data_IF_669105208348
#
_entry.id   IF_669105208348
#
_cell.length_a   1.000
_cell.length_b   1.000
_cell.length_c   1.000
_cell.angle_alpha   90.00
_cell.angle_beta   90.00
_cell.angle_gamma   90.00
#
_symmetry.space_group_name_H-M   'P 1'
#
loop_
_entity.id
_entity.type
_entity.pdbx_description
1 polymer ?
#
# COMPACT_ATOMS: atom_id res chain seq x y z
N UNK A 1 33.49 13.53 -61.10
CA UNK A 1 33.41 13.68 -59.97
C UNK A 1 32.01 12.84 -60.14
N UNK A 2 31.74 11.27 -60.02
CA UNK A 2 30.46 10.20 -59.58
C UNK A 2 31.16 9.37 -59.07
N UNK A 3 31.25 9.68 -57.76
CA UNK A 3 31.71 8.55 -56.67
C UNK A 3 31.79 8.78 -55.02
N UNK A 4 30.53 9.47 -55.15
CA UNK A 4 30.05 9.61 -53.79
C UNK A 4 28.92 9.24 -53.11
N UNK A 5 28.10 8.97 -54.09
CA UNK A 5 26.37 8.03 -53.89
C UNK A 5 26.05 7.10 -53.66
N UNK A 6 27.39 6.05 -53.79
CA UNK A 6 27.10 4.66 -53.92
C UNK A 6 27.35 3.96 -52.59
N UNK A 7 28.28 5.10 -51.64
CA UNK A 7 28.49 4.94 -50.23
C UNK A 7 28.04 4.97 -49.35
N UNK A 8 27.01 6.24 -49.56
CA UNK A 8 25.79 6.61 -48.68
C UNK A 8 24.31 5.14 -48.75
N UNK A 9 23.97 4.86 -49.86
CA UNK A 9 23.08 3.80 -49.83
C UNK A 9 23.44 2.82 -49.21
N UNK A 10 25.04 2.11 -49.26
CA UNK A 10 24.98 1.28 -48.44
C UNK A 10 25.03 1.12 -46.74
N UNK A 11 24.94 2.51 -46.65
CA UNK A 11 25.15 2.45 -45.27
C UNK A 11 23.87 3.13 -44.51
N UNK A 12 22.75 3.50 -45.28
CA UNK A 12 21.71 3.52 -45.05
C UNK A 12 20.97 2.24 -44.64
N UNK A 13 21.12 1.35 -45.80
CA UNK A 13 20.72 -0.05 -45.89
C UNK A 13 21.24 -1.30 -44.50
N UNK A 14 22.34 -0.86 -44.01
CA UNK A 14 22.98 -1.31 -42.86
C UNK A 14 22.74 -1.02 -41.65
N UNK A 15 22.46 0.40 -41.50
CA UNK A 15 21.26 0.99 -40.43
C UNK A 15 20.12 0.76 -40.27
N UNK A 16 19.39 -0.16 -41.37
CA UNK A 16 17.94 -0.24 -41.03
C UNK A 16 17.45 -1.93 -41.24
N UNK A 17 19.11 -2.40 -41.33
CA UNK A 17 19.25 -3.95 -40.67
C UNK A 17 19.59 -3.93 -39.47
N UNK A 18 20.29 -3.41 -39.00
CA UNK A 18 20.56 -3.16 -37.57
C UNK A 18 19.43 -2.56 -36.54
N UNK A 19 18.48 -1.97 -37.05
CA UNK A 19 17.71 -1.44 -35.98
C UNK A 19 16.71 -2.20 -36.05
N UNK A 20 16.11 -3.45 -37.55
CA UNK A 20 15.14 -4.36 -37.49
C UNK A 20 15.88 -5.36 -36.89
N UNK A 21 16.93 -6.00 -36.39
CA UNK A 21 17.54 -7.07 -35.19
C UNK A 21 17.56 -6.16 -33.98
N UNK A 22 17.79 -5.40 -33.65
CA UNK A 22 17.39 -4.35 -32.45
C UNK A 22 16.11 -4.59 -32.30
N UNK A 23 15.22 -4.38 -33.11
CA UNK A 23 13.87 -4.32 -32.45
C UNK A 23 13.50 -5.89 -32.29
N UNK A 24 13.57 -6.84 -33.23
CA UNK A 24 13.65 -7.98 -32.87
C UNK A 24 14.15 -8.78 -31.56
N UNK A 25 14.97 -8.59 -31.28
CA UNK A 25 16.22 -8.77 -29.68
C UNK A 25 15.10 -7.89 -28.52
N UNK A 26 14.47 -6.90 -28.43
CA UNK A 26 13.78 -6.51 -27.65
C UNK A 26 12.62 -6.76 -27.61
N UNK A 27 11.89 -7.42 -28.76
CA UNK A 27 11.02 -8.35 -28.48
C UNK A 27 10.79 -9.08 -28.21
N UNK A 28 11.92 -9.92 -28.68
CA UNK A 28 11.66 -11.62 -27.97
C UNK A 28 12.06 -11.40 -26.03
N UNK A 29 13.30 -10.48 -25.92
CA UNK A 29 13.10 -10.26 -24.39
C UNK A 29 12.23 -9.92 -23.90
N UNK A 30 11.31 -9.26 -24.53
CA UNK A 30 10.03 -8.71 -23.69
C UNK A 30 9.01 -10.01 -23.91
N UNK A 31 8.86 -10.88 -24.77
CA UNK A 31 7.74 -11.75 -24.81
C UNK A 31 8.82 -12.91 -23.77
N UNK A 32 9.84 -13.11 -23.08
CA UNK A 32 10.48 -13.74 -22.29
C UNK A 32 9.95 -13.13 -20.76
N UNK A 33 10.33 -11.68 -20.69
CA UNK A 33 10.00 -11.37 -19.56
C UNK A 33 8.51 -11.89 -18.63
N UNK A 34 7.51 -11.10 -20.41
CA UNK A 34 5.84 -11.14 -20.04
C UNK A 34 5.42 -12.58 -19.72
N UNK A 35 6.52 -13.72 -20.14
CA UNK A 35 5.84 -14.94 -20.07
C UNK A 35 6.20 -15.64 -18.34
N UNK A 36 7.34 -14.96 -18.47
CA UNK A 36 7.90 -15.07 -16.20
C UNK A 36 6.91 -14.09 -15.57
N UNK A 37 6.35 -13.25 -16.10
CA UNK A 37 5.78 -12.17 -15.24
C UNK A 37 4.14 -12.56 -15.19
N UNK A 38 3.47 -13.38 -16.05
CA UNK A 38 2.48 -14.40 -15.79
C UNK A 38 3.04 -15.44 -14.97
N UNK A 39 3.98 -16.57 -15.03
CA UNK A 39 4.21 -17.10 -14.43
C UNK A 39 4.44 -17.12 -12.87
N UNK A 40 4.71 -15.63 -12.31
CA UNK A 40 4.67 -14.74 -10.99
C UNK A 40 3.33 -14.43 -10.63
N UNK A 41 2.67 -14.49 -11.13
CA UNK A 41 1.01 -13.91 -11.21
C UNK A 41 0.12 -15.48 -10.59
N UNK A 42 0.22 -16.41 -11.19
CA UNK A 42 0.32 -17.52 -11.25
C UNK A 42 0.37 -18.41 -10.34
N UNK A 43 2.08 -17.78 -9.70
CA UNK A 43 2.72 -18.59 -8.42
C UNK A 43 1.77 -17.83 -7.32
N UNK A 44 1.94 -16.53 -7.24
CA UNK A 44 1.31 -16.39 -6.11
C UNK A 44 -0.25 -16.50 -5.74
N UNK A 45 -1.05 -16.41 -7.09
CA UNK A 45 -2.45 -17.35 -7.06
C UNK A 45 -2.57 -18.59 -6.08
N UNK A 46 -1.46 -19.41 -6.67
CA UNK A 46 -1.68 -20.62 -5.96
C UNK A 46 -1.11 -21.00 -4.40
N UNK A 47 0.05 -20.13 -4.57
CA UNK A 47 0.71 -20.21 -2.78
C UNK A 47 -0.90 -19.28 -2.16
N UNK A 48 -1.40 -18.59 -2.38
CA UNK A 48 -2.61 -18.10 -2.00
C UNK A 48 -4.02 -19.36 -1.66
N UNK A 49 -4.05 -20.08 -2.12
CA UNK A 49 -4.51 -21.20 -2.04
C UNK A 49 -4.18 -22.44 -1.64
N UNK A 50 -3.18 -22.67 -1.54
CA UNK A 50 -2.32 -23.11 -0.59
C UNK A 50 -2.53 -22.83 0.93
N UNK A 51 -2.52 -21.56 0.94
CA UNK A 51 -2.49 -20.99 2.47
C UNK A 51 -4.23 -21.00 3.14
N UNK A 52 -5.49 -20.90 1.47
CA UNK A 52 -6.72 -21.29 2.37
C UNK A 52 -6.72 -22.39 2.35
N UNK A 53 -6.58 -23.42 1.58
CA UNK A 53 -6.59 -24.78 1.89
C UNK A 53 -6.07 -25.60 3.03
N UNK A 54 -5.04 -24.75 3.32
CA UNK A 54 -4.01 -25.38 4.18
C UNK A 54 -5.11 -25.06 5.59
N UNK A 55 -5.58 -23.81 5.86
CA UNK A 55 -7.11 -23.18 6.47
C UNK A 55 -7.57 -24.16 6.96
N UNK A 56 -8.53 -24.56 5.75
CA UNK A 56 -9.63 -25.43 5.79
C UNK A 56 -9.15 -27.04 6.01
N UNK A 57 -8.33 -27.40 5.66
CA UNK A 57 -7.89 -28.35 6.43
C UNK A 57 -7.55 -29.05 7.12
N UNK A 58 -6.68 -28.05 7.86
CA UNK A 58 -6.11 -28.36 9.32
C UNK A 58 -6.37 -27.63 10.66
N UNK A 59 -6.62 -28.19 11.20
CA UNK A 59 -6.68 -27.41 12.89
C UNK A 59 -5.92 -26.54 12.98
N UNK A 60 -6.49 -25.75 13.69
CA UNK A 60 -5.88 -24.51 14.56
C UNK A 60 -4.17 -24.61 14.71
N UNK A 61 -3.71 -25.84 15.70
CA UNK A 61 -2.30 -26.17 15.94
C UNK A 61 -1.87 -26.49 14.69
N UNK A 62 -2.00 -27.49 13.88
CA UNK A 62 -1.66 -27.49 12.45
C UNK A 62 -1.04 -26.31 11.24
N UNK A 63 -2.34 -25.55 11.07
CA UNK A 63 -2.37 -24.46 10.62
C UNK A 63 -1.40 -23.47 11.29
N UNK A 64 -0.86 -23.78 12.40
CA UNK A 64 -0.11 -22.59 13.15
C UNK A 64 1.40 -22.98 12.88
N UNK A 65 1.49 -24.72 12.73
CA UNK A 65 2.68 -25.40 12.31
C UNK A 65 3.05 -25.28 11.20
N UNK A 66 2.00 -25.02 10.30
CA UNK A 66 2.18 -25.03 8.81
C UNK A 66 2.69 -23.44 8.20
N UNK A 67 2.21 -22.39 9.00
CA UNK A 67 3.05 -20.83 8.86
C UNK A 67 4.06 -21.18 9.35
N UNK A 68 4.37 -21.68 9.92
CA UNK A 68 5.96 -21.85 10.79
C UNK A 68 6.89 -22.34 9.65
N UNK A 69 6.57 -23.45 9.51
CA UNK A 69 6.89 -24.46 8.02
C UNK A 69 7.39 -23.58 6.88
N UNK A 70 6.35 -22.70 6.58
CA UNK A 70 6.85 -21.48 5.42
C UNK A 70 7.38 -20.16 5.61
N UNK A 71 7.36 -19.75 7.07
CA UNK A 71 7.88 -18.63 6.97
C UNK A 71 7.00 -17.65 7.24
N UNK A 72 5.90 -18.05 7.76
CA UNK A 72 4.84 -16.85 8.02
C UNK A 72 4.49 -16.75 9.15
N UNK A 73 4.75 -17.26 10.25
CA UNK A 73 5.06 -17.50 11.38
C UNK A 73 5.15 -15.75 12.13
N UNK A 74 4.21 -15.16 13.06
CA UNK A 74 4.18 -13.69 13.12
C UNK A 74 4.06 -12.70 11.57
N UNK A 75 3.37 -13.18 10.81
CA UNK A 75 3.19 -12.50 9.57
C UNK A 75 1.89 -12.51 9.16
N UNK A 76 0.65 -12.29 10.28
CA UNK A 76 -0.75 -12.11 10.12
C UNK A 76 -0.94 -10.99 9.39
N UNK A 77 -0.79 -9.79 9.09
CA UNK A 77 -0.75 -9.39 7.83
C UNK A 77 -0.53 -9.47 6.81
N UNK A 78 0.57 -10.70 5.98
CA UNK A 78 0.85 -10.81 4.94
C UNK A 78 -0.39 -12.52 5.00
N UNK A 79 -0.26 -12.75 5.56
CA UNK A 79 -1.11 -14.37 5.99
C UNK A 79 -2.62 -13.78 5.54
N UNK A 80 -3.22 -12.58 6.14
CA UNK A 80 -4.63 -11.80 5.95
C UNK A 80 -4.67 -11.43 4.36
N UNK A 81 -3.52 -10.92 3.58
CA UNK A 81 -3.48 -10.24 2.31
C UNK A 81 -3.79 -11.59 1.49
N UNK A 82 -2.91 -12.63 1.77
CA UNK A 82 -2.65 -13.88 1.14
C UNK A 82 -4.40 -14.64 0.65
N UNK A 83 -4.94 -14.56 2.16
CA UNK A 83 -5.98 -15.52 2.41
C UNK A 83 -6.72 -14.96 1.01
N UNK A 84 -7.25 -13.59 1.25
CA UNK A 84 -7.72 -12.69 0.42
C UNK A 84 -7.55 -12.96 -1.28
N UNK A 85 -6.37 -12.55 -1.57
CA UNK A 85 -5.92 -13.44 -2.54
C UNK A 85 -6.18 -14.79 -2.92
N UNK A 86 -6.40 -15.47 -2.26
CA UNK A 86 -6.76 -17.40 -2.15
C UNK A 86 -7.65 -17.30 -2.06
N UNK A 87 -9.04 -17.04 -1.30
CA UNK A 87 -10.11 -16.54 -1.81
C UNK A 87 -10.50 -16.12 -2.76
N UNK A 88 -10.15 -15.34 -3.63
CA UNK A 88 -10.51 -14.68 -5.18
C UNK A 88 -9.90 -15.32 -5.72
N UNK A 89 -9.07 -16.02 -6.11
CA UNK A 89 -8.63 -16.60 -7.25
C UNK A 89 -8.83 -17.01 -8.22
N UNK A 90 -10.40 -17.85 -8.23
CA UNK A 90 -10.94 -18.57 -9.29
C UNK A 90 -11.29 -16.71 -10.17
N UNK A 91 -11.30 -15.78 -9.74
CA UNK A 91 -12.43 -14.31 -10.04
C UNK A 91 -10.96 -13.81 -10.53
N UNK A 92 -9.87 -13.72 -9.58
CA UNK A 92 -8.30 -13.06 -10.76
C UNK A 92 -8.32 -13.80 -11.52
N UNK A 93 -8.56 -14.93 -11.87
CA UNK A 93 -7.71 -15.71 -13.17
C UNK A 93 -8.36 -15.55 -14.18
N UNK A 94 -10.00 -14.79 -14.29
CA UNK A 94 -10.52 -14.41 -15.26
C UNK A 94 -9.73 -13.65 -16.32
N UNK A 95 -8.79 -12.75 -15.39
CA UNK A 95 -8.19 -11.92 -16.26
C UNK A 95 -7.45 -12.55 -17.68
N UNK A 96 -6.96 -13.82 -17.29
CA UNK A 96 -5.77 -14.48 -18.48
C UNK A 96 -4.58 -13.55 -17.99
N UNK A 97 -4.42 -13.58 -19.39
CA UNK A 97 -3.01 -12.95 -19.96
C UNK A 97 -3.14 -11.14 -19.32
N UNK A 98 -3.98 -10.58 -18.46
CA UNK A 98 -4.16 -9.22 -18.19
C UNK A 98 -3.48 -9.72 -16.07
N UNK A 99 -3.36 -10.76 -16.16
CA UNK A 99 -3.27 -10.21 -14.46
C UNK A 99 -2.13 -9.94 -14.35
N UNK A 100 -2.28 -9.57 -12.98
CA UNK A 100 -0.95 -8.57 -12.59
C UNK A 100 -0.13 -9.26 -11.89
N UNK A 101 1.21 -9.37 -12.02
CA UNK A 101 2.61 -10.15 -11.58
C UNK A 101 2.63 -9.09 -10.31
N UNK A 102 2.52 -8.40 -9.38
CA UNK A 102 2.21 -7.96 -8.21
C UNK A 102 1.07 -8.57 -7.05
N UNK A 103 2.01 -8.63 -6.20
CA UNK A 103 1.00 -9.72 -5.10
C UNK A 103 -0.03 -8.56 -4.42
N UNK A 104 0.47 -7.20 -4.59
CA UNK A 104 -0.05 -5.63 -3.76
C UNK A 104 -1.32 -5.45 -5.17
N UNK A 105 -1.38 -5.61 -6.13
CA UNK A 105 -2.35 -5.04 -7.31
C UNK A 105 -3.42 -6.47 -7.03
N UNK A 106 -2.62 -7.85 -7.23
CA UNK A 106 -3.70 -8.84 -6.81
C UNK A 106 -4.75 -8.37 -5.54
N UNK A 107 -4.10 -8.43 -4.59
CA UNK A 107 -4.49 -7.99 -3.17
C UNK A 107 -5.79 -6.41 -3.43
N UNK A 108 -5.15 -5.75 -3.90
CA UNK A 108 -6.48 -4.35 -4.16
C UNK A 108 -7.27 -5.03 -5.05
N UNK A 109 -7.18 -6.07 -5.92
CA UNK A 109 -8.57 -6.60 -6.92
C UNK A 109 -9.63 -7.56 -6.26
N UNK A 110 -8.57 -8.21 -5.35
CA UNK A 110 -9.32 -9.69 -4.17
C UNK A 110 -9.95 -8.27 -3.29
N UNK A 111 -10.10 -7.30 -2.73
CA UNK A 111 -10.65 -6.65 -2.08
C UNK A 111 -11.96 -5.86 -2.98
N UNK A 112 -12.18 -6.01 -4.31
CA UNK A 112 -12.92 -5.51 -4.87
C UNK A 112 -14.37 -6.07 -4.82
N UNK A 113 -15.45 -5.69 -4.38
CA UNK A 113 -16.92 -6.50 -4.81
C UNK A 113 -17.17 -6.97 -6.25
N UNK A 114 -17.25 -7.89 -6.81
CA UNK A 114 -17.75 -8.46 -8.07
C UNK A 114 -18.16 -7.32 -8.95
N UNK A 115 -19.06 -6.73 -8.52
CA UNK A 115 -19.83 -5.09 -9.26
C UNK A 115 -18.87 -4.51 -9.77
N UNK A 116 -17.99 -4.29 -9.08
CA UNK A 116 -16.44 -3.48 -9.16
C UNK A 116 -15.73 -3.67 -10.28
N UNK A 117 -15.19 -5.16 -10.03
CA UNK A 117 -14.25 -5.98 -10.94
C UNK A 117 -14.67 -6.02 -11.83
N UNK A 118 -15.67 -6.53 -12.50
CA UNK A 118 -15.94 -6.87 -13.56
C UNK A 118 -16.32 -5.85 -14.36
N UNK A 119 -16.14 -4.07 -13.82
CA UNK A 119 -17.02 -3.27 -14.40
C UNK A 119 -15.12 -2.72 -15.09
N UNK A 120 -14.19 -3.01 -13.65
CA UNK A 120 -12.56 -2.47 -14.45
C UNK A 120 -11.63 -4.00 -15.03
N UNK A 121 -12.64 -4.74 -15.00
CA UNK A 121 -11.60 -6.31 -15.75
C UNK A 121 -11.24 -5.76 -17.33
N UNK A 122 -11.66 -5.32 -17.98
CA UNK A 122 -11.36 -4.79 -19.61
C UNK A 122 -9.90 -3.53 -19.52
N UNK A 123 -10.14 -3.17 -18.35
CA UNK A 123 -8.75 -1.72 -18.34
C UNK A 123 -7.78 -2.27 -17.65
N UNK A 124 -7.61 -3.36 -16.52
CA UNK A 124 -6.57 -4.12 -15.87
C UNK A 124 -5.48 -4.10 -17.46
N UNK A 125 -4.37 -4.39 -16.78
CA UNK A 125 -3.23 -5.04 -17.26
C UNK A 125 -2.35 -5.40 -16.59
N UNK A 126 -1.39 -6.84 -17.36
CA UNK A 126 -0.15 -7.49 -16.22
C UNK A 126 0.77 -6.92 -16.11
N UNK A 127 0.96 -5.43 -16.27
CA UNK A 127 1.80 -4.51 -15.38
C UNK A 127 1.35 -3.47 -14.81
N UNK A 128 0.11 -3.20 -14.82
CA UNK A 128 -0.80 -2.17 -13.72
C UNK A 128 -0.38 -2.39 -12.48
N UNK A 129 0.10 -1.50 -11.83
CA UNK A 129 0.75 -1.23 -10.58
C UNK A 129 -0.62 -0.70 -9.43
N UNK A 130 -0.46 -1.35 -8.08
CA UNK A 130 -2.13 -1.03 -7.27
C UNK A 130 -2.26 0.89 -7.29
N UNK A 131 -1.15 1.43 -7.57
CA UNK A 131 -1.79 3.04 -7.45
C UNK A 131 -2.41 3.44 -8.55
N UNK A 132 -1.69 3.05 -10.01
CA UNK A 132 -2.54 2.80 -11.06
C UNK A 132 -4.20 2.16 -10.71
N UNK A 133 -4.32 1.24 -10.28
CA UNK A 133 -5.55 0.35 -10.06
C UNK A 133 -6.33 1.56 -9.12
N UNK A 134 -6.36 1.67 -8.08
CA UNK A 134 -6.63 3.14 -7.50
C UNK A 134 -6.97 3.98 -8.33
N UNK A 135 -6.53 4.94 -8.98
CA UNK A 135 -6.99 5.92 -9.85
C UNK A 135 -7.70 5.73 -10.90
N UNK A 136 -7.98 4.32 -11.23
CA UNK A 136 -9.05 3.44 -12.43
C UNK A 136 -10.06 3.38 -11.28
N UNK A 137 -10.58 3.28 -10.28
CA UNK A 137 -11.32 3.12 -9.09
C UNK A 137 -11.85 4.67 -9.07
N UNK A 138 -11.34 5.63 -8.74
CA UNK A 138 -11.30 7.09 -8.14
C UNK A 138 -12.14 7.48 -9.33
N UNK A 139 -11.13 7.25 -10.74
CA UNK A 139 -12.07 7.95 -11.92
C UNK A 139 -13.15 7.51 -12.30
N UNK A 140 -13.86 7.13 -11.78
CA UNK A 140 -15.69 6.63 -12.13
C UNK A 140 -16.30 7.48 -10.98
N UNK A 141 -15.53 7.88 -10.19
CA UNK A 141 -16.48 8.61 -8.99
C UNK A 141 -17.10 10.15 -9.65
N UNK A 142 -15.88 11.32 -10.53
CA UNK A 142 -16.30 12.06 -10.99
C UNK A 142 -17.41 12.16 -12.03
N UNK A 143 -18.11 10.75 -12.32
CA UNK A 143 -19.13 10.44 -13.30
C UNK A 143 -20.89 10.77 -12.40
N UNK A 144 -20.80 10.54 -11.06
CA UNK A 144 -21.93 10.89 -10.66
C UNK A 144 -22.15 11.78 -9.52
N UNK A 145 -23.20 12.25 -9.93
CA UNK A 145 -23.95 13.94 -9.30
C UNK A 145 -23.28 13.90 -7.63
N UNK A 146 -22.79 14.80 -7.48
CA UNK A 146 -22.28 14.49 -5.57
C UNK A 146 -23.59 14.45 -4.79
N UNK A 147 -23.36 13.05 -4.02
CA UNK A 147 -24.08 13.40 -2.95
C UNK A 147 -23.02 14.40 -1.59
N UNK A 148 -23.72 15.46 -1.01
CA UNK A 148 -22.51 16.05 -0.28
C UNK A 148 -21.58 15.31 0.60
N UNK A 149 -20.91 14.84 0.68
CA UNK A 149 -20.16 14.72 1.66
C UNK A 149 -18.54 15.57 1.25
N UNK A 150 -18.51 16.82 2.26
CA UNK A 150 -17.52 17.64 2.04
C UNK A 150 -16.25 17.02 1.87
N UNK A 151 -14.82 17.07 0.98
CA UNK A 151 -13.97 16.35 1.31
C UNK A 151 -13.37 17.55 2.06
N UNK A 152 -12.67 16.99 3.57
CA UNK A 152 -12.31 17.32 4.45
C UNK A 152 -11.02 17.02 3.81
N UNK A 153 -10.04 17.32 3.48
CA UNK A 153 -8.51 17.42 3.46
C UNK A 153 -8.00 17.74 4.87
N UNK A 154 -8.13 16.95 5.69
CA UNK A 154 -7.58 17.32 6.76
C UNK A 154 -5.83 16.33 6.69
N UNK A 155 -4.87 17.35 6.76
CA UNK A 155 -3.81 16.53 6.62
C UNK A 155 -3.97 15.56 7.74
N UNK A 156 -3.97 14.27 8.06
CA UNK A 156 -4.33 13.50 9.42
C UNK A 156 -2.91 13.28 10.23
N UNK A 157 -2.42 14.48 11.22
CA UNK A 157 -1.56 14.21 11.98
C UNK A 157 -2.02 13.23 13.03
N UNK A 158 -1.58 12.12 13.01
CA UNK A 158 -1.43 11.22 13.86
C UNK A 158 -0.72 11.95 14.87
N UNK A 159 -1.08 11.84 16.14
CA UNK A 159 -0.47 11.73 17.59
C UNK A 159 0.43 11.22 17.70
N UNK A 160 1.87 11.10 17.83
CA UNK A 160 2.63 10.11 18.42
C UNK A 160 2.49 10.33 20.08
N UNK A 161 2.31 9.57 20.95
CA UNK A 161 2.49 9.30 22.73
C UNK A 161 3.88 9.04 22.87
N UNK A 162 4.60 10.05 22.92
CA UNK A 162 5.89 9.35 23.61
C UNK A 162 6.01 9.29 24.60
N UNK A 163 6.02 7.71 25.53
CA UNK A 163 6.33 7.35 26.88
C UNK A 163 7.46 7.61 27.75
N UNK A 164 7.86 8.02 27.95
CA UNK A 164 9.41 8.76 29.09
C UNK A 164 9.31 7.33 30.54
N UNK A 165 10.08 6.56 30.08
CA UNK A 165 10.30 5.51 31.36
C UNK A 165 11.80 6.18 31.81
N UNK A 166 12.43 6.86 31.81
CA UNK A 166 13.62 7.51 32.44
C UNK A 166 12.77 8.72 33.29
N UNK A 167 14.13 8.85 34.53
CA UNK A 167 13.73 10.24 35.57
C UNK A 167 13.95 11.50 34.62
N UNK A 168 14.15 11.92 34.12
CA UNK A 168 14.66 13.19 32.83
C UNK A 168 13.67 14.01 33.35
N UNK A 169 13.98 15.49 33.17
CA UNK A 169 12.82 16.89 33.50
C UNK A 169 12.05 16.63 32.34
N UNK A 170 11.36 17.35 32.54
CA UNK A 170 10.28 17.89 31.29
C UNK A 170 10.63 19.36 30.21
N UNK A 171 12.15 20.04 31.03
CA UNK A 171 12.85 20.93 30.12
C UNK A 171 13.58 20.21 29.41
N UNK A 172 14.50 18.91 29.94
CA UNK A 172 15.79 18.41 28.85
C UNK A 172 14.85 17.73 27.90
N UNK A 173 13.59 17.17 27.73
CA UNK A 173 12.85 16.84 26.54
C UNK A 173 12.38 18.19 25.83
N UNK A 174 12.26 19.40 26.56
CA UNK A 174 11.46 20.51 25.29
C UNK A 174 13.05 21.31 24.94
N UNK A 175 14.51 20.87 25.62
CA UNK A 175 15.17 21.56 24.46
C UNK A 175 15.84 20.37 23.62
N UNK A 176 16.11 19.33 23.69
CA UNK A 176 16.05 17.78 22.95
C UNK A 176 14.91 18.62 21.52
N UNK A 177 13.53 18.44 21.84
CA UNK A 177 12.65 18.62 20.74
C UNK A 177 12.72 20.12 20.16
N UNK A 178 13.78 21.68 20.69
CA UNK A 178 13.92 22.45 20.04
C UNK A 178 15.35 22.25 18.87
N UNK A 179 16.40 21.39 19.55
CA UNK A 179 17.48 20.58 18.75
C UNK A 179 16.93 20.05 17.56
N UNK A 180 15.81 19.28 18.05
CA UNK A 180 15.23 18.41 16.46
C UNK A 180 14.90 19.30 15.43
N UNK A 181 14.07 20.13 16.10
CA UNK A 181 13.18 21.51 15.41
C UNK A 181 14.31 22.03 14.28
N UNK A 182 14.98 22.62 15.22
CA UNK A 182 16.65 23.26 13.87
C UNK A 182 16.93 22.43 13.31
N UNK A 183 17.20 21.10 13.52
CA UNK A 183 17.71 19.76 12.52
C UNK A 183 17.23 19.34 11.26
N UNK A 184 15.78 19.35 11.26
CA UNK A 184 15.10 18.52 10.93
C UNK A 184 13.64 19.39 10.47
N UNK A 185 13.59 20.70 11.08
CA UNK A 185 12.52 21.96 9.82
C UNK A 185 11.13 21.41 10.24
N UNK A 186 10.35 20.99 11.13
CA UNK A 186 9.43 20.23 11.26
C UNK A 186 8.67 21.51 13.06
N UNK A 187 7.44 20.81 12.73
CA UNK A 187 6.66 21.76 13.58
C UNK A 187 6.06 21.06 14.51
N UNK A 188 5.86 21.63 16.01
CA UNK A 188 5.54 20.52 17.43
C UNK A 188 4.56 21.39 17.80
N UNK A 189 3.54 20.89 17.55
CA UNK A 189 2.21 21.56 18.26
C UNK A 189 2.23 20.40 19.83
N UNK A 190 2.32 21.51 20.82
CA UNK A 190 2.57 20.77 22.25
C UNK A 190 0.92 21.15 22.08
N UNK A 191 0.08 20.38 23.13
CA UNK A 191 -1.26 20.44 23.35
C UNK A 191 -0.91 21.30 25.25
N UNK A 192 -0.93 22.60 25.35
CA UNK A 192 -0.94 23.34 26.54
C UNK A 192 -1.96 22.94 27.47
N UNK A 193 -0.91 22.01 28.39
CA UNK A 193 -1.91 21.60 29.90
C UNK A 193 -2.52 22.97 30.43
N UNK A 194 -3.35 23.60 30.14
CA UNK A 194 -3.78 24.29 31.03
C UNK A 194 -4.03 23.15 32.70
N UNK A 195 -3.46 23.75 33.27
CA UNK A 195 -3.84 23.74 34.93
C UNK A 195 -5.23 23.53 35.31
N UNK A 196 -6.21 22.70 36.28
CA UNK A 196 -7.22 22.84 36.51
C UNK A 196 -7.51 23.87 37.54
N UNK A 197 -8.50 25.33 36.89
CA UNK A 197 -8.55 26.37 37.54
C UNK A 197 -8.93 26.32 39.31
N UNK A 198 -7.58 26.52 39.49
CA UNK A 198 -8.05 26.56 41.52
C UNK A 198 -8.83 27.39 41.93
N UNK A 199 -10.20 27.14 42.38
CA UNK A 199 -11.21 28.13 42.49
C UNK A 199 -11.00 28.83 43.75
N UNK A 200 -11.05 30.49 43.63
CA UNK A 200 -10.67 31.21 44.04
C UNK A 200 -11.61 30.71 45.73
N UNK A 201 -11.01 31.46 46.90
CA UNK A 201 -11.73 31.55 48.36
C UNK A 201 -12.99 32.51 47.92
N UNK A 202 -14.10 31.53 49.22
CA UNK A 202 -15.21 32.78 49.25
C UNK A 202 -14.83 32.54 51.30
N UNK A 203 -14.90 33.67 51.85
CA UNK A 203 -14.48 32.95 53.33
C UNK A 203 -15.94 33.37 54.01
N UNK A 204 -16.24 32.26 55.21
CA UNK A 204 -17.32 32.65 56.34
C UNK A 204 -18.33 32.38 56.14
N UNK A 205 -18.60 30.99 56.82
CA UNK A 205 -19.75 30.93 58.20
C UNK A 205 -19.46 29.88 58.82
N UNK A 206 -19.01 30.17 59.98
CA UNK A 206 -19.83 28.64 61.00
C UNK A 206 -20.98 28.98 61.27
N UNK A 207 -21.70 27.77 61.87
CA UNK A 207 -22.39 28.01 63.01
C UNK A 207 -22.07 26.32 64.08
N UNK A 208 -21.82 26.82 65.17
CA UNK A 208 -22.27 26.20 65.91
C UNK A 208 -22.51 24.41 66.18
N UNK A 209 -21.37 23.74 67.12
CA UNK A 209 -21.88 22.68 67.33
C UNK A 209 -22.64 22.96 68.97
N UNK A 210 -23.90 22.63 69.11
CA UNK A 210 -24.93 22.30 70.41
C UNK A 210 -25.95 20.98 70.13
N UNK A 211 -26.22 19.98 70.63
CA UNK A 211 -26.11 19.13 71.64
C UNK A 211 -26.58 18.33 71.61
N UNK A 212 -26.57 17.08 72.17
CA UNK A 212 -27.30 15.83 72.95
C UNK A 212 -28.31 15.23 71.12
#
# INVERSE_FOLDING_TARGET
MTMTILESAADSAVADHISLTLLDEVNSLAAEYRRYAKATAEGILKLAEILVRAEDELDREGFTDFLKAVGLEGREATVSKHRMIGKAAERLRTLGEALPNSWTTLYQLAKLPPEQFEAIMSRVSSQMTAIELRELLFAKVCNAPPKKTEPQSTPSFRPISIRFEGGGSLQEFLEALEELKRRFSFEVDLPILLPPATGGGAPRAEPLQDAA
#
